data_IF_005327736881
#
_entry.id   IF_005327736881
#
_cell.length_a   1.000
_cell.length_b   1.000
_cell.length_c   1.000
_cell.angle_alpha   90.00
_cell.angle_beta   90.00
_cell.angle_gamma   90.00
#
_symmetry.space_group_name_H-M   'P 1'
#
loop_
_entity.id
_entity.type
_entity.pdbx_description
1 polymer ?
#
# COMPACT_ATOMS: atom_id res chain seq x y z
N UNK A 1 34.89 3.85 1.64
CA UNK A 1 33.07 4.01 1.82
C UNK A 1 32.42 4.90 0.79
N UNK A 2 31.92 4.35 0.07
CA UNK A 2 31.04 5.07 -0.65
C UNK A 2 30.47 6.31 0.41
N UNK A 3 30.44 7.76 -0.59
CA UNK A 3 29.62 9.00 0.08
C UNK A 3 28.22 8.72 0.28
N UNK A 4 27.40 8.74 1.03
CA UNK A 4 26.08 8.75 1.30
C UNK A 4 25.37 9.74 0.26
N UNK A 5 24.65 9.28 -0.67
CA UNK A 5 24.04 11.10 -1.55
C UNK A 5 22.13 10.20 -1.31
N UNK A 6 21.59 11.44 -1.20
CA UNK A 6 20.20 11.41 -1.53
C UNK A 6 19.64 11.27 -2.88
N UNK A 7 18.53 10.75 -3.55
CA UNK A 7 18.37 10.96 -4.78
C UNK A 7 18.09 9.85 -5.11
N UNK A 8 16.93 9.77 -6.34
CA UNK A 8 17.21 8.66 -7.10
C UNK A 8 17.75 7.91 -8.02
N UNK A 9 18.46 9.15 -8.83
CA UNK A 9 19.78 8.73 -9.60
C UNK A 9 20.90 8.25 -8.80
N UNK A 10 21.30 8.84 -7.82
CA UNK A 10 22.20 8.60 -7.43
C UNK A 10 22.05 6.70 -6.66
N UNK A 11 20.49 6.02 -6.36
CA UNK A 11 20.53 4.99 -5.54
C UNK A 11 19.86 4.28 -6.21
N UNK A 12 19.56 4.68 -8.23
CA UNK A 12 18.90 4.08 -8.84
C UNK A 12 18.67 2.34 -8.54
N UNK A 13 19.91 1.61 -8.36
CA UNK A 13 19.98 -0.07 -8.66
C UNK A 13 19.26 -0.01 -7.06
N UNK A 14 19.68 -0.10 -6.21
CA UNK A 14 18.47 -0.19 -4.72
C UNK A 14 17.29 0.23 -5.33
N UNK A 15 16.58 1.46 -5.40
CA UNK A 15 15.94 1.93 -5.68
C UNK A 15 15.01 1.12 -6.57
N UNK A 16 15.17 0.13 -7.39
CA UNK A 16 14.87 -0.59 -7.97
C UNK A 16 14.99 -1.83 -8.19
N UNK A 17 15.70 -2.32 -6.98
CA UNK A 17 15.96 -3.53 -6.64
C UNK A 17 14.52 -3.86 -5.26
N UNK A 18 14.46 -2.32 -4.80
CA UNK A 18 13.12 -2.13 -3.63
C UNK A 18 11.88 -2.53 -4.68
N UNK A 19 11.87 -1.70 -5.61
CA UNK A 19 10.48 -1.92 -6.78
C UNK A 19 9.99 -3.13 -6.73
N UNK A 20 11.14 -3.72 -7.82
CA UNK A 20 11.21 -5.44 -7.93
C UNK A 20 10.43 -6.22 -6.90
N UNK A 21 11.26 -6.03 -5.50
CA UNK A 21 10.87 -6.88 -4.27
C UNK A 21 9.72 -6.24 -3.87
N UNK A 22 8.83 -4.99 -3.81
CA UNK A 22 7.71 -4.85 -3.57
C UNK A 22 6.73 -5.68 -4.65
N UNK A 23 6.94 -5.76 -6.25
CA UNK A 23 6.24 -6.93 -6.99
C UNK A 23 6.39 -7.96 -6.24
N UNK A 24 7.39 -8.81 -5.69
CA UNK A 24 6.96 -9.99 -5.52
C UNK A 24 6.53 -9.96 -4.13
N UNK A 25 6.22 -9.14 -3.50
CA UNK A 25 5.60 -9.27 -2.18
C UNK A 25 3.74 -8.53 -2.51
N UNK A 26 3.89 -8.20 -3.34
CA UNK A 26 2.04 -7.92 -4.27
C UNK A 26 2.15 -9.75 -4.92
N UNK A 27 3.14 -10.23 -5.73
CA UNK A 27 2.83 -11.36 -6.11
C UNK A 27 2.30 -12.19 -4.98
N UNK A 28 2.78 -12.63 -3.80
CA UNK A 28 2.72 -13.09 -2.87
C UNK A 28 1.41 -13.00 -2.23
N UNK A 29 0.40 -12.21 -3.02
CA UNK A 29 -0.82 -11.94 -2.10
C UNK A 29 -1.58 -12.40 -3.63
N UNK A 30 -1.53 -11.77 -4.71
CA UNK A 30 -1.91 -12.26 -5.91
C UNK A 30 -2.15 -13.60 -5.97
N UNK A 31 -1.41 -14.63 -5.31
CA UNK A 31 -1.37 -15.98 -5.82
C UNK A 31 -3.01 -17.06 -5.46
N UNK A 32 -3.29 -15.83 -4.10
CA UNK A 32 -4.35 -16.65 -3.60
C UNK A 32 -5.68 -15.91 -4.06
N UNK A 33 -5.75 -15.05 -4.59
CA UNK A 33 -7.05 -13.98 -4.63
C UNK A 33 -8.08 -14.52 -5.30
N UNK A 34 -7.08 -14.98 -6.63
CA UNK A 34 -8.19 -15.48 -7.97
C UNK A 34 -8.69 -17.03 -7.52
N UNK A 35 -8.32 -17.60 -6.75
CA UNK A 35 -8.53 -19.77 -6.49
C UNK A 35 -8.11 -19.79 -5.32
N UNK A 36 -8.16 -19.14 -4.03
CA UNK A 36 -8.17 -19.62 -2.30
C UNK A 36 -9.69 -20.00 -1.96
N UNK A 37 -10.80 -18.67 -2.04
CA UNK A 37 -12.14 -19.00 -2.16
C UNK A 37 -12.73 -20.27 -2.38
N UNK A 38 -12.18 -20.74 -3.64
CA UNK A 38 -12.54 -21.75 -4.43
C UNK A 38 -12.15 -22.75 -4.36
N UNK A 39 -10.42 -22.90 -3.34
CA UNK A 39 -10.29 -23.78 -3.18
C UNK A 39 -10.88 -24.38 -1.46
N UNK A 40 -11.24 -23.03 -0.61
CA UNK A 40 -11.83 -23.57 0.82
C UNK A 40 -13.44 -24.20 0.27
N UNK A 41 -14.18 -23.87 -0.68
CA UNK A 41 -15.65 -24.68 -1.10
C UNK A 41 -15.20 -26.18 -1.78
N UNK A 42 -13.83 -26.03 -2.61
CA UNK A 42 -14.27 -27.22 -3.11
C UNK A 42 -13.44 -28.33 -2.59
N UNK A 43 -12.18 -28.09 -2.08
CA UNK A 43 -11.10 -28.97 -1.30
C UNK A 43 -11.52 -29.43 -0.10
N UNK A 44 -11.84 -28.09 0.82
CA UNK A 44 -12.08 -28.60 2.12
C UNK A 44 -13.70 -28.71 2.44
N UNK A 45 -14.99 -28.21 1.31
CA UNK A 45 -16.41 -28.81 1.40
C UNK A 45 -17.08 -27.59 2.34
N UNK A 46 -16.15 -26.06 2.48
CA UNK A 46 -16.99 -25.06 3.43
C UNK A 46 -18.35 -24.55 2.62
N UNK A 47 -19.51 -24.56 2.90
CA UNK A 47 -20.28 -24.04 2.45
C UNK A 47 -20.73 -22.43 2.79
N UNK A 48 -20.10 -22.42 4.20
CA UNK A 48 -20.12 -20.77 4.73
C UNK A 48 -19.25 -20.01 4.40
N UNK A 49 -19.89 -18.70 3.63
CA UNK A 49 -18.95 -17.85 3.14
C UNK A 49 -18.17 -16.79 4.37
N UNK A 50 -18.20 -16.64 5.43
CA UNK A 50 -18.04 -16.61 6.39
C UNK A 50 -16.67 -17.42 7.15
N UNK A 51 -16.69 -18.88 6.84
CA UNK A 51 -15.67 -19.89 7.03
C UNK A 51 -14.87 -19.69 6.09
N UNK A 52 -15.35 -19.23 4.62
CA UNK A 52 -14.61 -19.32 3.49
C UNK A 52 -13.20 -18.16 3.77
N UNK A 53 -13.94 -16.66 4.14
CA UNK A 53 -13.80 -15.73 3.98
C UNK A 53 -12.45 -15.54 5.70
N UNK A 54 -12.40 -16.51 6.56
CA UNK A 54 -11.72 -16.31 7.54
C UNK A 54 -10.04 -15.97 7.41
N UNK A 55 -9.91 -17.11 6.20
CA UNK A 55 -8.25 -16.12 5.98
C UNK A 55 -8.15 -14.62 5.49
N UNK A 56 -9.26 -14.55 4.81
CA UNK A 56 -9.42 -12.65 4.58
C UNK A 56 -9.07 -12.06 6.10
N UNK A 57 -9.57 -12.32 6.76
CA UNK A 57 -9.71 -11.66 8.18
C UNK A 57 -8.83 -12.06 8.88
N UNK A 58 -8.14 -13.41 9.27
CA UNK A 58 -7.00 -13.53 9.75
C UNK A 58 -5.19 -12.80 9.05
N UNK A 59 -5.40 -12.72 7.49
CA UNK A 59 -4.70 -11.69 7.08
C UNK A 59 -4.64 -10.28 7.43
N UNK A 60 -6.00 -9.79 7.62
CA UNK A 60 -5.91 -7.95 7.42
C UNK A 60 -5.99 -8.25 8.85
N UNK A 61 -5.99 -8.97 9.84
CA UNK A 61 -6.26 -8.51 11.26
C UNK A 61 -4.71 -8.37 11.51
N UNK A 62 -3.76 -9.34 10.97
CA UNK A 62 -2.33 -10.25 11.47
C UNK A 62 -1.20 -8.62 10.43
N UNK A 63 -1.84 -8.33 9.22
CA UNK A 63 -1.54 -7.17 8.61
C UNK A 63 -1.61 -5.91 9.04
N UNK A 64 -2.52 -5.30 9.46
CA UNK A 64 -3.02 -4.28 10.48
C UNK A 64 -2.21 -4.10 11.82
N UNK A 65 -1.83 -4.64 12.52
CA UNK A 65 -1.59 -4.71 14.00
C UNK A 65 0.22 -4.88 13.60
N UNK A 66 1.02 -5.96 12.25
CA UNK A 66 2.48 -5.79 12.02
C UNK A 66 2.57 -4.15 11.26
N UNK A 67 1.62 -3.39 10.71
CA UNK A 67 1.67 -2.05 10.05
C UNK A 67 1.95 -1.20 11.61
N UNK A 68 1.38 -1.30 12.43
CA UNK A 68 1.10 -0.07 13.46
C UNK A 68 2.70 -0.53 13.88
N UNK A 69 3.09 -1.79 13.98
CA UNK A 69 4.56 -1.88 14.89
C UNK A 69 5.63 -1.82 14.06
N UNK A 70 5.27 -2.04 12.63
CA UNK A 70 6.59 -1.94 12.00
C UNK A 70 7.13 -0.73 11.85
N UNK A 71 7.14 0.81 11.95
CA UNK A 71 7.67 1.86 12.23
C UNK A 71 8.59 1.74 13.18
N UNK A 72 8.40 1.81 13.97
CA UNK A 72 9.08 1.23 15.73
C UNK A 72 10.02 0.34 15.62
N UNK A 73 9.64 -0.87 14.99
CA UNK A 73 10.58 -1.96 14.68
C UNK A 73 11.85 -1.95 14.11
N UNK A 74 11.75 -1.07 13.18
CA UNK A 74 12.75 -0.72 11.59
C UNK A 74 13.84 0.71 12.68
N UNK A 75 13.04 1.11 13.61
CA UNK A 75 14.13 2.15 14.44
C UNK A 75 15.04 1.31 15.22
N UNK A 76 14.46 -0.23 15.70
CA UNK A 76 15.29 -0.86 16.61
C UNK A 76 16.17 -1.74 16.24
N UNK A 77 15.43 -2.58 15.24
CA UNK A 77 16.13 -3.56 14.52
C UNK A 77 17.10 -3.33 13.32
N UNK A 78 16.78 -1.86 12.34
CA UNK A 78 16.95 -1.64 10.73
C UNK A 78 15.89 -2.13 9.95
N UNK A 79 16.43 -1.32 8.89
CA UNK A 79 15.47 -1.07 7.93
C UNK A 79 15.42 -2.83 7.17
N UNK A 80 16.74 -3.32 7.00
CA UNK A 80 17.25 -4.38 5.88
C UNK A 80 16.95 -5.30 6.77
N UNK A 81 17.27 -5.46 7.87
CA UNK A 81 16.73 -6.92 8.99
C UNK A 81 15.13 -6.81 8.88
N UNK A 82 14.80 -5.80 9.38
CA UNK A 82 13.00 -6.11 9.32
C UNK A 82 12.27 -6.80 7.92
N UNK A 83 13.18 -6.07 6.62
CA UNK A 83 13.01 -7.07 5.60
C UNK A 83 13.14 -8.18 5.11
N UNK A 84 13.89 -8.59 6.12
CA UNK A 84 14.73 -9.77 5.62
C UNK A 84 13.76 -10.70 6.91
N UNK A 85 13.29 -10.54 7.85
CA UNK A 85 12.27 -11.11 9.35
C UNK A 85 11.24 -11.16 8.17
N UNK A 86 10.86 -10.39 7.71
CA UNK A 86 9.42 -10.18 7.04
C UNK A 86 9.46 -11.18 5.56
N UNK A 87 10.37 -11.87 5.25
CA UNK A 87 10.60 -12.57 3.86
C UNK A 87 10.77 -14.12 4.35
N UNK A 88 11.88 -14.01 5.89
CA UNK A 88 11.75 -15.29 6.60
C UNK A 88 10.25 -15.84 7.36
N UNK A 89 9.26 -15.18 7.45
CA UNK A 89 8.12 -15.14 7.89
C UNK A 89 7.22 -15.95 6.85
N UNK A 90 7.76 -15.44 5.40
CA UNK A 90 6.83 -15.96 4.13
C UNK A 90 7.13 -17.36 4.50
N UNK A 91 8.65 -17.86 4.58
CA UNK A 91 8.85 -19.44 4.26
C UNK A 91 7.57 -20.52 4.49
N UNK A 92 6.83 -20.20 5.67
CA UNK A 92 6.21 -21.37 6.31
C UNK A 92 4.78 -21.32 5.57
N UNK A 93 4.41 -20.83 4.67
CA UNK A 93 3.54 -20.32 4.20
C UNK A 93 2.89 -20.96 3.04
N UNK A 94 3.97 -21.32 2.18
CA UNK A 94 3.54 -22.25 0.80
C UNK A 94 3.34 -23.97 1.30
N UNK A 95 4.19 -24.21 2.76
CA UNK A 95 3.79 -25.33 3.16
C UNK A 95 2.99 -25.41 3.87
N UNK A 96 2.17 -24.69 4.92
CA UNK A 96 1.29 -24.43 5.69
C UNK A 96 -0.12 -25.14 4.99
N UNK A 97 -0.47 -23.84 3.19
CA UNK A 97 -1.19 -24.04 2.37
C UNK A 97 -0.69 -25.55 1.18
N UNK A 98 -0.27 -26.14 0.83
CA UNK A 98 0.28 -27.55 0.34
C UNK A 98 -0.40 -28.45 1.14
N UNK A 99 0.13 -28.51 2.18
CA UNK A 99 0.01 -29.65 3.05
C UNK A 99 -1.34 -29.51 4.38
N UNK A 100 -1.83 -28.36 3.77
CA UNK A 100 -2.93 -28.23 4.93
C UNK A 100 -3.86 -29.77 5.06
N UNK A 101 -4.45 -30.20 6.35
CA UNK A 101 -5.45 -31.21 6.36
C UNK A 101 -6.43 -30.12 6.50
N UNK A 102 -7.11 -29.41 7.13
CA UNK A 102 -7.86 -28.16 7.40
C UNK A 102 -7.98 -26.75 6.57
N UNK A 103 -8.97 -26.29 7.10
CA UNK A 103 -9.10 -24.62 6.87
C UNK A 103 -7.97 -23.77 7.89
N UNK A 104 -8.17 -24.49 8.98
CA UNK A 104 -7.42 -23.95 9.64
C UNK A 104 -6.15 -24.01 9.71
N UNK A 105 -5.08 -24.29 8.87
CA UNK A 105 -3.71 -24.45 8.39
C UNK A 105 -3.78 -23.39 7.36
N UNK A 106 -4.83 -22.91 6.28
CA UNK A 106 -4.77 -22.00 5.17
C UNK A 106 -5.18 -20.95 6.04
N UNK A 107 -5.66 -20.20 7.12
CA UNK A 107 -5.70 -19.42 8.30
C UNK A 107 -4.41 -19.01 8.97
N UNK A 108 -4.25 -20.32 9.02
CA UNK A 108 -2.55 -20.01 9.66
C UNK A 108 -1.63 -19.40 9.05
N UNK A 109 -1.81 -20.24 7.30
CA UNK A 109 -0.62 -19.29 6.54
C UNK A 109 -0.86 -17.94 5.64
N UNK A 110 -1.96 -17.37 6.08
CA UNK A 110 -2.72 -15.94 6.13
C UNK A 110 -2.21 -15.23 7.49
N UNK A 111 -2.66 -15.80 8.27
CA UNK A 111 -1.72 -14.84 9.36
C UNK A 111 -0.39 -14.45 9.24
N UNK A 112 0.76 -15.46 8.79
CA UNK A 112 1.93 -15.47 8.55
C UNK A 112 2.35 -14.57 7.28
N UNK A 113 1.67 -14.86 6.14
CA UNK A 113 1.36 -13.40 5.22
C UNK A 113 0.99 -12.38 5.29
N UNK A 114 -0.38 -12.36 6.20
CA UNK A 114 -0.28 -10.53 7.07
C UNK A 114 0.74 -10.22 7.65
N UNK A 115 1.71 -10.78 8.41
CA UNK A 115 2.65 -10.61 8.82
C UNK A 115 3.79 -9.88 8.05
N UNK A 116 4.23 -11.14 6.92
CA UNK A 116 5.17 -10.91 6.25
C UNK A 116 4.61 -9.40 5.25
N UNK A 117 3.17 -9.34 5.01
CA UNK A 117 2.79 -7.51 4.39
C UNK A 117 3.07 -6.65 5.13
N UNK A 118 2.91 -6.99 6.25
CA UNK A 118 3.32 -5.67 6.98
C UNK A 118 4.65 -5.12 7.37
N UNK A 119 5.28 -6.29 7.68
CA UNK A 119 6.66 -5.81 7.46
C UNK A 119 7.37 -5.96 5.97
N UNK A 120 7.45 -6.60 4.87
CA UNK A 120 7.98 -6.45 3.88
C UNK A 120 7.63 -5.36 2.74
N UNK A 121 5.83 -4.63 2.79
CA UNK A 121 6.14 -3.82 2.41
C UNK A 121 6.44 -2.52 2.85
N UNK A 122 5.82 -2.53 4.21
CA UNK A 122 6.18 -1.11 5.21
C UNK A 122 7.57 -0.74 4.93
N UNK A 123 8.82 -2.09 4.57
CA UNK A 123 9.98 -1.68 4.89
C UNK A 123 10.42 -1.09 3.22
N UNK A 124 9.82 -1.88 2.20
CA UNK A 124 10.16 -1.06 0.54
C UNK A 124 9.42 -0.08 0.48
N UNK A 125 8.41 0.66 1.14
CA UNK A 125 8.35 1.62 1.17
C UNK A 125 9.41 2.52 1.89
N UNK A 126 9.18 2.47 3.22
CA UNK A 126 10.14 3.54 4.23
C UNK A 126 11.70 3.36 3.34
N UNK A 127 12.24 2.42 3.20
CA UNK A 127 13.79 2.17 2.46
C UNK A 127 13.99 3.18 1.00
N UNK A 128 12.71 3.17 0.50
CA UNK A 128 12.64 3.91 -0.88
C UNK A 128 12.49 5.53 -0.50
N UNK A 129 11.48 5.97 0.27
CA UNK A 129 11.53 7.14 0.84
C UNK A 129 13.00 7.74 1.32
N UNK A 130 13.56 7.22 1.53
CA UNK A 130 14.97 7.28 2.32
C UNK A 130 16.05 7.49 1.55
N UNK A 131 15.63 6.41 0.39
CA UNK A 131 16.66 7.02 -0.93
C UNK A 131 16.70 8.12 -1.94
N UNK A 132 15.06 8.17 -2.09
CA UNK A 132 14.51 9.19 -2.97
C UNK A 132 14.75 10.42 -2.30
N UNK A 133 15.29 11.06 -0.74
CA UNK A 133 14.85 12.34 -0.10
C UNK A 133 14.05 12.73 -0.67
N UNK A 134 13.55 14.12 0.25
CA UNK A 134 12.58 14.69 0.58
C UNK A 134 11.57 15.50 -1.29
N UNK A 135 12.61 15.39 -1.92
CA UNK A 135 12.04 16.38 -3.28
C UNK A 135 11.25 15.24 -3.87
N UNK A 136 11.35 13.72 -3.97
CA UNK A 136 11.29 13.02 -4.90
C UNK A 136 9.77 11.73 -4.28
N UNK A 137 9.83 12.19 -2.93
CA UNK A 137 8.62 10.75 -2.23
C UNK A 137 7.71 10.68 -2.70
N UNK A 138 6.95 11.43 -3.25
CA UNK A 138 5.46 10.82 -4.04
C UNK A 138 5.75 10.48 -5.11
N UNK A 139 6.47 10.28 -5.98
CA UNK A 139 7.19 9.70 -7.09
C UNK A 139 7.56 8.13 -6.66
N UNK A 140 8.27 8.21 -5.43
CA UNK A 140 8.90 6.87 -4.51
C UNK A 140 7.81 6.04 -4.63
N UNK A 141 6.84 6.80 -3.88
CA UNK A 141 5.58 6.50 -3.00
C UNK A 141 5.17 5.75 -4.35
N UNK A 142 4.36 6.50 -5.51
CA UNK A 142 3.75 5.76 -6.36
C UNK A 142 4.15 4.88 -7.20
N UNK A 143 5.52 4.43 -7.62
CA UNK A 143 5.75 3.61 -7.71
C UNK A 143 6.35 2.70 -7.31
N UNK A 144 6.18 2.79 -5.77
CA UNK A 144 6.09 1.51 -4.74
C UNK A 144 5.07 0.67 -5.11
N UNK A 145 3.56 2.03 -4.55
CA UNK A 145 2.16 1.07 -4.60
C UNK A 145 1.95 0.57 -6.33
N UNK A 146 2.40 0.82 -7.10
CA UNK A 146 2.06 0.55 -8.41
C UNK A 146 2.97 -0.69 -8.68
N UNK A 147 4.24 -1.06 -8.27
CA UNK A 147 5.06 -2.05 -8.56
C UNK A 147 4.32 -3.44 -7.84
N UNK A 148 3.99 -3.18 -6.44
CA UNK A 148 3.00 -3.94 -5.37
C UNK A 148 1.58 -4.52 -6.27
N UNK A 149 1.14 -3.53 -6.57
CA UNK A 149 -0.27 -4.19 -7.10
C UNK A 149 -0.34 -4.60 -8.61
N UNK A 150 0.80 -4.18 -9.15
CA UNK A 150 0.69 -4.73 -10.83
C UNK A 150 1.43 -6.10 -10.46
N UNK A 151 2.05 -6.64 -9.15
CA UNK A 151 2.58 -7.45 -8.84
C UNK A 151 1.39 -8.81 -8.44
N UNK A 152 -0.05 -7.94 -7.68
CA UNK A 152 -1.00 -8.57 -7.32
C UNK A 152 -1.77 -9.22 -8.88
N UNK A 153 -2.09 -8.44 -9.35
CA UNK A 153 -2.27 -8.77 -10.88
C UNK A 153 -1.77 -9.40 -11.89
N UNK A 154 -0.80 -9.75 -11.82
CA UNK A 154 -0.37 -10.70 -12.76
C UNK A 154 -0.40 -11.69 -11.92
N UNK A 155 0.01 -12.27 -11.04
CA UNK A 155 -0.21 -13.56 -10.37
C UNK A 155 -1.39 -13.84 -9.84
N UNK A 156 -2.81 -12.93 -9.61
CA UNK A 156 -3.91 -13.45 -9.95
C UNK A 156 -4.49 -13.76 -10.92
N UNK A 157 -3.95 -13.04 -12.10
CA UNK A 157 -4.14 -13.75 -13.62
C UNK A 157 -3.30 -14.93 -13.66
N UNK A 158 -2.47 -15.12 -13.53
CA UNK A 158 -1.42 -16.31 -13.70
C UNK A 158 -1.83 -17.66 -12.81
N UNK A 159 -2.26 -17.28 -11.85
CA UNK A 159 -2.64 -18.51 -11.36
C UNK A 159 -4.37 -19.14 -11.72
N UNK A 160 -5.08 -17.55 -11.84
CA UNK A 160 -6.62 -18.50 -12.52
C UNK A 160 -6.47 -19.19 -13.69
N UNK A 161 -5.26 -18.86 -14.94
CA UNK A 161 -5.03 -19.32 -16.17
C UNK A 161 -4.14 -20.66 -15.54
N UNK A 162 -3.72 -20.88 -14.78
CA UNK A 162 -3.12 -21.83 -14.62
C UNK A 162 -3.92 -23.11 -14.42
N UNK A 163 -4.91 -22.37 -13.17
CA UNK A 163 -5.82 -23.16 -12.52
C UNK A 163 -6.68 -24.15 -13.34
N UNK A 164 -7.06 -23.73 -14.47
CA UNK A 164 -7.07 -24.49 -15.51
C UNK A 164 -7.18 -26.07 -16.10
N UNK A 165 -5.44 -25.78 -15.79
CA UNK A 165 -5.01 -27.22 -16.19
C UNK A 165 -3.92 -27.84 -14.92
N UNK A 166 -4.10 -27.25 -14.04
CA UNK A 166 -3.50 -27.74 -12.28
C UNK A 166 -4.57 -27.14 -11.25
N UNK A 167 -3.75 -28.15 -10.57
CA UNK A 167 -4.83 -27.88 -8.90
C UNK A 167 -4.59 -26.61 -8.42
N UNK A 168 -5.34 -26.01 -8.14
CA UNK A 168 -5.13 -24.48 -7.63
C UNK A 168 -4.52 -24.18 -6.75
N UNK A 169 -4.50 -25.48 -5.63
CA UNK A 169 -4.09 -25.50 -4.16
C UNK A 169 -2.19 -25.57 -4.59
N UNK A 170 -1.95 -26.62 -5.63
CA UNK A 170 -0.61 -27.03 -5.77
C UNK A 170 0.32 -25.37 -6.54
N UNK A 171 -0.90 -25.10 -7.76
CA UNK A 171 -0.08 -23.61 -7.95
C UNK A 171 0.37 -22.84 -6.84
N UNK A 172 -0.40 -22.60 -5.67
CA UNK A 172 -0.53 -21.71 -4.69
C UNK A 172 0.68 -21.68 -3.84
N UNK A 173 1.00 -22.91 -3.47
CA UNK A 173 2.04 -23.20 -2.60
C UNK A 173 3.03 -23.46 -3.70
N UNK A 174 3.46 -23.81 -4.61
CA UNK A 174 4.41 -23.81 -5.40
C UNK A 174 5.15 -22.42 -5.98
N UNK A 175 4.10 -21.62 -6.72
CA UNK A 175 4.26 -20.29 -6.33
C UNK A 175 4.77 -19.64 -5.60
N UNK A 176 3.85 -19.32 -4.26
CA UNK A 176 4.52 -18.86 -3.01
C UNK A 176 5.97 -19.28 -2.61
N UNK A 177 5.91 -21.06 -2.85
CA UNK A 177 7.82 -21.05 -2.43
C UNK A 177 8.23 -20.03 -3.10
N UNK A 178 8.73 -20.65 -4.63
CA UNK A 178 9.40 -19.97 -5.53
C UNK A 178 9.69 -18.01 -5.01
N UNK A 179 8.43 -17.69 -5.18
CA UNK A 179 8.14 -16.04 -4.64
C UNK A 179 9.12 -16.06 -3.48
N UNK A 180 8.99 -16.57 -2.17
CA UNK A 180 9.42 -16.27 -1.21
C UNK A 180 11.06 -16.58 -0.96
N UNK A 181 11.30 -17.69 -1.68
CA UNK A 181 12.81 -18.33 -2.02
C UNK A 181 13.73 -16.83 -2.55
N UNK A 182 12.88 -16.94 -3.91
CA UNK A 182 13.69 -15.69 -4.71
C UNK A 182 13.88 -14.50 -3.78
N UNK A 183 12.74 -13.59 -3.50
CA UNK A 183 12.40 -12.26 -2.52
C UNK A 183 13.52 -12.35 -1.19
N UNK A 184 13.58 -13.45 -0.81
CA UNK A 184 14.78 -14.05 0.53
C UNK A 184 15.99 -13.48 0.40
N UNK A 185 16.46 -14.33 -0.94
CA UNK A 185 17.35 -14.57 -1.59
C UNK A 185 18.25 -12.75 -1.84
N UNK A 186 16.99 -12.43 -2.71
CA UNK A 186 17.67 -10.51 -3.16
C UNK A 186 17.67 -9.87 -1.84
N UNK A 187 16.67 -10.31 -1.01
CA UNK A 187 16.46 -9.39 0.05
C UNK A 187 18.06 -9.77 1.41
N UNK A 188 18.36 -11.11 1.32
CA UNK A 188 20.05 -11.41 2.06
C UNK A 188 20.85 -10.62 1.21
N UNK A 189 21.35 -10.75 -0.32
CA UNK A 189 22.38 -10.86 -1.45
C UNK A 189 22.25 -9.07 -1.39
N UNK A 190 20.97 -9.19 -2.36
CA UNK A 190 21.70 -7.28 -2.23
C UNK A 190 21.02 -5.83 -2.17
N UNK A 191 20.18 -6.01 -1.20
CA UNK A 191 19.83 -5.15 -0.43
C UNK A 191 20.68 -4.84 0.54
N UNK A 192 20.76 -2.86 0.68
CA UNK A 192 21.66 -2.40 1.67
C UNK A 192 20.36 -1.89 2.74
N UNK A 193 20.72 -1.83 3.95
CA UNK A 193 20.09 -1.15 4.60
C UNK A 193 20.76 0.74 4.43
N UNK A 194 19.42 1.24 4.68
CA UNK A 194 18.73 2.83 4.84
C UNK A 194 19.52 3.48 5.51
N UNK A 195 19.80 3.09 7.01
CA UNK A 195 19.67 3.81 8.38
C UNK A 195 20.42 5.09 7.71
N UNK A 196 21.52 4.75 7.17
CA UNK A 196 22.98 6.44 7.02
C UNK A 196 22.17 7.46 6.16
N UNK A 197 21.43 6.91 5.51
CA UNK A 197 20.67 8.22 4.44
C UNK A 197 19.63 8.82 5.27
N UNK A 198 18.45 8.00 6.30
CA UNK A 198 17.79 9.07 7.50
C UNK A 198 19.05 10.00 7.99
N UNK A 199 20.06 9.28 9.16
CA UNK A 199 21.00 9.83 9.67
C UNK A 199 21.35 11.13 8.70
N UNK A 200 21.80 11.15 7.63
CA UNK A 200 21.91 12.27 6.24
C UNK A 200 20.56 13.70 6.66
N UNK A 201 19.66 12.71 6.26
CA UNK A 201 18.95 14.02 6.31
C UNK A 201 18.59 14.45 7.74
N UNK A 202 18.67 13.97 8.88
CA UNK A 202 18.27 14.28 10.20
C UNK A 202 19.37 15.31 10.28
N UNK A 203 20.20 15.19 9.79
CA UNK A 203 21.37 15.88 10.12
C UNK A 203 21.40 17.39 9.93
N UNK A 204 20.33 17.37 8.29
CA UNK A 204 20.15 19.10 7.47
C UNK A 204 18.91 19.55 8.04
N UNK A 205 18.38 18.46 8.97
CA UNK A 205 16.70 19.11 9.51
C UNK A 205 17.51 19.34 10.57
N UNK A 206 18.77 19.19 11.98
CA UNK A 206 18.82 19.69 13.07
C UNK A 206 18.76 20.65 13.28
N UNK A 207 18.73 22.09 12.31
CA UNK A 207 19.09 23.87 12.81
C UNK A 207 17.34 23.74 12.46
N UNK A 208 16.38 23.19 12.19
CA UNK A 208 14.89 23.91 12.48
C UNK A 208 14.56 23.35 13.80
N UNK A 209 14.16 24.28 14.33
CA UNK A 209 13.60 24.17 16.10
C UNK A 209 12.24 22.90 16.19
N UNK A 210 13.10 22.16 16.95
CA UNK A 210 12.43 20.98 17.48
C UNK A 210 10.63 20.91 18.28
N UNK A 211 9.94 20.59 17.48
CA UNK A 211 8.42 20.78 18.47
C UNK A 211 8.85 19.22 19.16
N UNK A 212 8.19 18.69 19.89
CA UNK A 212 8.10 17.18 20.88
C UNK A 212 7.44 16.31 19.97
N UNK A 213 7.93 15.78 19.53
CA UNK A 213 6.85 14.80 18.46
C UNK A 213 5.80 14.15 19.28
N UNK A 214 4.82 13.83 18.95
CA UNK A 214 3.12 13.42 19.51
C UNK A 214 3.55 11.95 20.13
N UNK A 215 3.24 11.43 21.49
CA UNK A 215 3.14 9.73 21.39
C UNK A 215 2.34 9.31 20.54
N UNK A 216 2.62 7.73 20.13
CA UNK A 216 1.59 7.43 19.84
C UNK A 216 0.19 7.55 19.94
N UNK A 217 0.08 6.92 21.36
CA UNK A 217 -1.52 7.04 21.86
C UNK A 217 -2.02 8.62 21.50
N UNK A 218 -1.37 10.06 21.48
CA UNK A 218 -2.24 11.08 21.30
C UNK A 218 -1.83 11.26 20.00
N UNK A 219 -1.00 10.44 19.03
CA UNK A 219 -1.59 10.23 17.62
C UNK A 219 -2.48 9.62 17.24
N UNK A 220 -2.75 8.53 17.82
CA UNK A 220 -4.07 7.63 17.77
C UNK A 220 -5.21 7.94 17.95
N UNK A 221 -5.22 8.68 18.86
CA UNK A 221 -6.17 9.35 19.58
C UNK A 221 -6.87 10.67 19.07
N UNK A 222 -5.90 11.24 18.12
CA UNK A 222 -6.19 12.67 17.78
C UNK A 222 -6.55 12.11 16.26
N UNK A 223 -5.92 11.82 15.20
CA UNK A 223 -6.41 11.35 14.06
C UNK A 223 -8.02 9.86 13.92
N UNK A 224 -8.00 9.64 15.15
CA UNK A 224 -9.13 8.23 15.28
C UNK A 224 -10.52 9.24 16.10
N UNK A 225 -10.39 10.24 17.03
CA UNK A 225 -11.55 10.75 17.31
C UNK A 225 -11.50 12.36 16.92
N UNK A 226 -10.64 13.08 17.01
CA UNK A 226 -10.43 14.67 17.08
C UNK A 226 -10.50 15.09 15.85
N UNK A 227 -9.72 15.19 15.50
CA UNK A 227 -9.50 15.42 14.16
C UNK A 227 -10.54 15.17 12.90
N UNK A 228 -11.20 15.82 12.46
CA UNK A 228 -12.52 15.82 11.48
C UNK A 228 -11.92 15.23 10.18
N UNK A 229 -11.22 15.29 9.44
CA UNK A 229 -10.18 15.00 8.52
C UNK A 229 -9.69 13.74 8.65
N UNK A 230 -8.79 13.59 9.56
CA UNK A 230 -8.14 12.23 9.67
C UNK A 230 -9.08 11.39 9.95
N UNK A 231 -10.27 11.51 10.49
CA UNK A 231 -11.56 10.62 10.84
C UNK A 231 -12.12 10.38 9.99
N UNK A 232 -11.78 11.45 9.03
CA UNK A 232 -12.99 11.21 7.21
C UNK A 232 -11.94 10.18 6.95
N UNK A 233 -10.63 10.35 6.52
CA UNK A 233 -9.69 9.63 5.99
C UNK A 233 -9.60 8.26 6.29
N UNK A 234 -9.12 7.95 7.60
CA UNK A 234 -9.08 7.20 8.55
C UNK A 234 -10.75 5.34 7.87
N UNK A 235 -11.98 6.32 7.95
CA UNK A 235 -12.87 5.48 7.95
C UNK A 235 -13.10 5.18 6.45
N UNK A 236 -12.75 6.49 5.57
CA UNK A 236 -12.67 6.23 4.15
C UNK A 236 -11.67 5.36 3.42
N UNK A 237 -10.37 5.38 4.11
CA UNK A 237 -9.49 3.98 3.77
C UNK A 237 -9.80 2.55 4.32
N UNK A 238 -10.66 2.10 5.45
CA UNK A 238 -11.03 1.06 5.70
C UNK A 238 -12.88 0.55 4.87
N UNK A 239 -12.83 1.48 4.76
CA UNK A 239 -14.16 1.10 3.69
C UNK A 239 -13.84 0.74 2.34
N UNK A 240 -12.51 1.53 1.62
CA UNK A 240 -12.07 1.82 0.70
C UNK A 240 -11.67 -0.13 0.86
N UNK A 241 -10.44 -0.51 1.48
CA UNK A 241 -10.38 -2.14 2.13
C UNK A 241 -11.31 -3.45 2.13
N UNK A 242 -12.07 -2.58 2.63
CA UNK A 242 -13.46 -3.44 2.64
C UNK A 242 -13.68 -4.14 1.25
N UNK A 243 -14.33 -3.20 0.50
CA UNK A 243 -14.07 -3.28 -0.38
C UNK A 243 -13.20 -4.94 -1.77
N UNK A 244 -12.22 -4.09 -0.91
CA UNK A 244 -10.80 -4.93 -1.79
C UNK A 244 -11.08 -6.84 -0.59
N UNK A 245 -11.61 -6.94 0.43
CA UNK A 245 -12.02 -8.25 1.18
C UNK A 245 -13.31 -8.98 0.07
N UNK A 246 -13.72 -8.37 -0.21
CA UNK A 246 -14.96 -8.53 -1.18
C UNK A 246 -14.44 -8.95 -1.95
N UNK A 247 -13.63 -7.74 -3.08
CA UNK A 247 -13.34 -8.27 -4.33
C UNK A 247 -12.21 -9.17 -4.74
N UNK A 248 -11.66 -9.66 -3.20
CA UNK A 248 -10.72 -11.16 -3.37
C UNK A 248 -11.13 -12.29 -2.90
N UNK A 249 -12.12 -12.09 -1.91
CA UNK A 249 -12.96 -12.90 -1.40
C UNK A 249 -14.44 -13.76 -1.98
N UNK A 250 -15.50 -12.51 -1.55
CA UNK A 250 -16.61 -12.90 -1.94
C UNK A 250 -17.45 -13.12 -3.58
N UNK A 251 -16.38 -11.78 -4.07
CA UNK A 251 -16.78 -11.85 -5.60
C UNK A 251 -16.39 -13.42 -6.64
N UNK A 252 -14.99 -14.13 -6.56
CA UNK A 252 -14.80 -15.27 -6.93
C UNK A 252 -16.08 -15.89 -6.88
N UNK A 253 -16.26 -16.23 -5.56
CA UNK A 253 -17.47 -17.24 -5.15
C UNK A 253 -18.84 -16.72 -5.96
N UNK A 254 -19.35 -15.68 -5.97
CA UNK A 254 -20.61 -15.08 -6.89
C UNK A 254 -20.12 -15.32 -8.21
N UNK A 255 -19.14 -15.38 -8.47
CA UNK A 255 -19.11 -15.43 -10.46
C UNK A 255 -19.10 -16.80 -10.38
N UNK A 256 -18.77 -17.47 -9.50
CA UNK A 256 -18.54 -19.42 -10.08
C UNK A 256 -19.96 -19.52 -9.66
N UNK A 257 -20.59 -19.15 -8.56
CA UNK A 257 -21.88 -19.06 -8.27
C UNK A 257 -23.08 -19.17 -9.53
N UNK A 258 -22.46 -17.87 -10.25
CA UNK A 258 -23.43 -17.75 -11.49
C UNK A 258 -22.75 -17.97 -12.93
N UNK A 259 -21.94 -19.28 -12.80
CA UNK A 259 -21.66 -20.15 -14.07
C UNK A 259 -20.10 -19.46 -14.57
N UNK A 260 -19.61 -18.45 -14.43
CA UNK A 260 -18.17 -18.20 -14.54
C UNK A 260 -17.11 -18.66 -14.45
N UNK A 261 -16.41 -19.20 -15.52
CA UNK A 261 -15.09 -20.40 -16.08
C UNK A 261 -14.24 -19.54 -14.78
N UNK A 262 -13.12 -20.24 -14.48
CA UNK A 262 -11.96 -19.96 -13.27
C UNK A 262 -11.17 -19.20 -14.44
N UNK A 263 -11.03 -18.59 -15.78
CA UNK A 263 -10.58 -18.07 -16.36
C UNK A 263 -10.81 -16.84 -16.30
N UNK A 264 -12.65 -16.42 -16.53
CA UNK A 264 -13.12 -15.45 -16.94
C UNK A 264 -12.95 -14.98 -14.83
N UNK A 265 -13.06 -15.07 -14.17
CA UNK A 265 -12.68 -14.83 -12.55
C UNK A 265 -11.41 -14.85 -12.92
N UNK A 266 -10.36 -15.33 -13.00
CA UNK A 266 -8.76 -14.72 -13.16
C UNK A 266 -8.42 -13.86 -13.88
N UNK A 267 -9.53 -13.25 -14.96
CA UNK A 267 -9.12 -12.14 -15.92
C UNK A 267 -9.45 -10.71 -14.63
N UNK A 268 -11.49 -10.98 -14.75
CA UNK A 268 -11.71 -10.07 -13.41
C UNK A 268 -11.14 -10.01 -12.47
N UNK A 269 -10.72 -11.18 -11.36
CA UNK A 269 -9.68 -10.68 -10.49
C UNK A 269 -8.42 -9.92 -10.47
N UNK A 270 -7.62 -10.04 -11.95
CA UNK A 270 -7.00 -9.44 -12.54
C UNK A 270 -6.81 -7.83 -13.00
N UNK A 271 -8.02 -7.93 -13.59
CA UNK A 271 -8.28 -6.45 -13.88
C UNK A 271 -8.70 -5.29 -12.56
N UNK A 272 -9.18 -5.57 -12.14
CA UNK A 272 -8.87 -4.43 -11.14
C UNK A 272 -7.81 -3.99 -10.69
N UNK A 273 -6.71 -4.79 -10.01
CA UNK A 273 -5.48 -4.21 -9.31
C UNK A 273 -4.62 -4.16 -10.63
N UNK A 274 -4.81 -4.28 -11.88
CA UNK A 274 -3.99 -3.76 -13.06
C UNK A 274 -4.54 -2.19 -13.03
N UNK A 275 -6.08 -1.87 -13.08
CA UNK A 275 -6.62 -0.36 -13.15
C UNK A 275 -6.68 0.06 -12.09
N UNK A 276 -6.46 -0.27 -11.09
CA UNK A 276 -5.86 0.45 -10.05
C UNK A 276 -4.55 0.84 -9.98
N UNK A 277 -3.28 0.19 -10.06
CA UNK A 277 -2.35 -0.12 -9.91
C UNK A 277 -1.80 1.25 -11.03
N UNK A 278 -2.45 1.31 -12.51
CA UNK A 278 -1.77 2.08 -13.23
C UNK A 278 -2.53 3.52 -12.90
N UNK A 279 -4.00 3.42 -13.13
CA UNK A 279 -4.55 4.54 -12.58
C UNK A 279 -4.34 5.68 -11.29
N UNK A 280 -2.97 4.69 -10.16
CA UNK A 280 -2.31 5.66 -9.26
C UNK A 280 -1.73 6.79 -9.65
N UNK A 281 -1.01 6.61 -10.88
CA UNK A 281 -0.37 7.46 -11.55
C UNK A 281 -0.51 8.85 -12.22
N UNK A 282 -1.98 8.64 -12.57
CA UNK A 282 -3.11 9.69 -13.23
C UNK A 282 -3.42 9.92 -11.97
N UNK A 283 -3.95 9.19 -11.09
CA UNK A 283 -4.99 9.90 -10.18
C UNK A 283 -4.24 10.53 -8.80
N UNK A 284 -2.79 10.27 -8.81
CA UNK A 284 -1.90 11.26 -7.82
C UNK A 284 -1.66 12.66 -8.31
N UNK A 285 -1.93 13.23 -9.68
CA UNK A 285 -1.35 14.14 -10.43
C UNK A 285 -2.67 14.79 -10.08
N UNK A 286 -3.73 14.08 -10.46
CA UNK A 286 -5.45 14.66 -10.51
C UNK A 286 -5.67 15.23 -8.93
N UNK A 287 -5.01 14.66 -8.25
CA UNK A 287 -5.25 15.32 -6.80
C UNK A 287 -4.79 16.15 -6.78
N UNK A 288 -3.49 16.66 -6.93
CA UNK A 288 -2.91 17.84 -6.65
C UNK A 288 -3.72 19.20 -7.18
N UNK A 289 -4.54 19.15 -8.65
CA UNK A 289 -5.11 19.96 -9.21
C UNK A 289 -6.53 20.19 -8.55
N UNK A 290 -7.37 19.12 -9.02
CA UNK A 290 -8.67 18.87 -8.68
C UNK A 290 -9.12 18.92 -6.72
N UNK A 291 -8.15 18.68 -6.28
CA UNK A 291 -8.05 19.07 -4.67
C UNK A 291 -8.41 16.96 -3.76
N UNK A 292 -8.42 17.05 -2.72
CA UNK A 292 -8.19 16.07 -2.26
C UNK A 292 -9.46 15.11 -2.17
N UNK A 293 -10.30 16.32 -1.62
CA UNK A 293 -12.25 15.71 -0.82
C UNK A 293 -12.66 15.24 -1.89
N UNK A 294 -12.77 16.01 -3.44
CA UNK A 294 -13.40 15.67 -4.65
C UNK A 294 -13.69 14.07 -5.12
N UNK A 295 -12.28 14.13 -5.25
CA UNK A 295 -11.88 13.28 -5.85
C UNK A 295 -11.63 11.76 -5.01
N UNK A 296 -11.80 12.21 -3.32
CA UNK A 296 -11.51 10.45 -2.73
C UNK A 296 -13.52 10.48 -2.67
N UNK A 297 -14.49 11.63 -2.71
CA UNK A 297 -16.01 11.20 -2.63
C UNK A 297 -16.31 10.71 -4.11
N UNK A 298 -15.62 11.02 -5.04
CA UNK A 298 -16.09 11.33 -6.94
C UNK A 298 -15.79 9.22 -6.35
N UNK A 299 -14.42 8.76 -6.15
CA UNK A 299 -13.65 7.27 -6.03
C UNK A 299 -14.57 6.22 -5.35
N UNK A 300 -14.61 6.95 -3.98
CA UNK A 300 -16.08 6.08 -3.20
C UNK A 300 -17.77 5.89 -3.70
N UNK A 301 -18.01 6.86 -4.81
CA UNK A 301 -19.26 6.82 -5.13
C UNK A 301 -18.83 5.81 -6.40
N UNK A 302 -17.73 6.24 -7.36
CA UNK A 302 -17.96 4.71 -8.47
C UNK A 302 -17.14 3.40 -7.81
N UNK A 303 -16.47 3.70 -6.81
CA UNK A 303 -16.61 1.86 -6.19
C UNK A 303 -18.25 2.11 -5.87
N UNK A 304 -19.02 2.50 -4.98
CA UNK A 304 -20.38 2.05 -4.62
C UNK A 304 -20.94 1.53 -6.01
N UNK A 305 -20.83 2.31 -7.59
CA UNK A 305 -21.73 1.89 -8.27
C UNK A 305 -21.19 0.40 -9.54
N UNK A 306 -19.67 0.34 -9.03
CA UNK A 306 -18.98 -0.91 -9.82
C UNK A 306 -19.42 -2.05 -9.14
N UNK A 307 -19.81 -1.96 -7.84
CA UNK A 307 -20.48 -3.34 -6.86
C UNK A 307 -22.27 -3.18 -7.23
N UNK A 308 -22.74 -2.34 -7.80
CA UNK A 308 -23.67 -2.29 -8.08
C UNK A 308 -23.84 -2.85 -9.35
N UNK A 309 -23.49 -2.62 -10.53
CA UNK A 309 -22.69 -3.28 -11.85
C UNK A 309 -22.55 -4.53 -12.03
N UNK A 310 -22.13 -4.77 -10.94
CA UNK A 310 -21.85 -6.28 -10.96
C UNK A 310 -22.79 -7.28 -10.53
N UNK A 311 -23.78 -6.82 -9.49
CA UNK A 311 -25.06 -7.45 -8.95
C UNK A 311 -26.11 -7.41 -10.35
N UNK A 312 -26.19 -6.12 -10.68
CA UNK A 312 -26.99 -6.21 -12.04
C UNK A 312 -26.74 -6.68 -13.60
N UNK A 313 -25.95 -6.98 -13.38
CA UNK A 313 -25.13 -7.85 -14.37
C UNK A 313 -25.32 -9.19 -14.03
N UNK A 314 -26.13 -9.92 -13.00
CA UNK A 314 -26.22 -11.04 -13.02
C UNK A 314 -24.82 -12.16 -12.41
N UNK A 315 -24.02 -11.28 -12.47
CA UNK A 315 -22.43 -11.92 -12.64
C UNK A 315 -21.93 -12.50 -14.00
N UNK A 316 -22.83 -12.21 -15.10
CA UNK A 316 -22.13 -11.92 -16.16
C UNK A 316 -20.73 -11.50 -16.84
N UNK A 317 -20.16 -12.16 -17.27
CA UNK A 317 -18.28 -11.78 -17.43
C UNK A 317 -17.96 -10.40 -17.82
N UNK A 318 -19.11 -10.07 -19.02
CA UNK A 318 -19.03 -8.45 -18.98
C UNK A 318 -19.10 -7.82 -18.33
N UNK A 319 -20.05 -7.74 -17.71
CA UNK A 319 -20.50 -7.20 -16.29
C UNK A 319 -19.51 -7.23 -15.49
N UNK A 320 -19.61 -8.02 -14.69
CA UNK A 320 -18.17 -8.38 -14.27
C UNK A 320 -16.76 -7.44 -14.19
N UNK A 321 -16.32 -8.08 -15.77
CA UNK A 321 -15.29 -7.39 -15.96
C UNK A 321 -15.21 -5.68 -15.95
N UNK A 322 -16.54 -4.82 -16.38
CA UNK A 322 -16.94 -3.69 -16.17
C UNK A 322 -17.01 -3.14 -14.56
N UNK A 323 -17.42 -3.94 -13.73
CA UNK A 323 -17.38 -3.36 -12.68
C UNK A 323 -15.84 -3.71 -11.87
N UNK A 324 -15.16 -4.76 -12.32
CA UNK A 324 -13.54 -4.17 -11.69
C UNK A 324 -12.95 -3.25 -12.60
N UNK A 325 -13.24 -3.42 -13.32
CA UNK A 325 -12.35 -1.91 -14.06
C UNK A 325 -12.98 -0.76 -13.20
N UNK A 326 -14.07 -0.45 -13.37
CA UNK A 326 -14.76 0.81 -12.74
C UNK A 326 -14.51 0.41 -10.73
N UNK A 327 -14.63 -0.74 -10.56
CA UNK A 327 -14.17 -0.33 -9.05
C UNK A 327 -12.73 -0.07 -8.83
N UNK A 328 -11.55 -0.50 -10.08
CA UNK A 328 -10.46 0.02 -9.82
C UNK A 328 -9.86 1.52 -10.35
N UNK A 329 -10.81 2.42 -10.78
CA UNK A 329 -10.65 3.51 -11.07
C UNK A 329 -10.94 4.14 -10.08
N UNK A 330 -11.80 4.03 -9.23
CA UNK A 330 -12.37 4.35 -8.30
C UNK A 330 -11.52 4.25 -7.38
N UNK A 331 -10.88 3.05 -6.59
CA UNK A 331 -9.66 2.77 -5.62
C UNK A 331 -8.65 4.00 -6.05
N UNK A 332 -8.10 3.80 -7.40
CA UNK A 332 -7.27 4.61 -7.74
C UNK A 332 -7.19 6.23 -7.60
N UNK A 333 -8.28 6.47 -7.80
CA UNK A 333 -8.76 7.85 -7.18
C UNK A 333 -8.54 8.12 -5.60
N UNK A 334 -9.01 7.20 -4.80
CA UNK A 334 -9.17 7.13 -3.17
C UNK A 334 -7.99 6.51 -2.68
N UNK A 335 -7.25 5.68 -3.13
CA UNK A 335 -5.83 5.46 -2.31
C UNK A 335 -4.91 5.81 -2.17
N UNK A 336 -4.31 7.39 -3.82
CA UNK A 336 -3.27 7.44 -3.22
C UNK A 336 -3.74 9.31 -2.47
N UNK A 337 -4.94 9.62 -2.88
CA UNK A 337 -5.15 10.80 -2.26
C UNK A 337 -5.36 10.85 -1.26
N UNK A 338 -6.21 9.47 0.46
CA UNK A 338 -6.43 9.43 1.16
C UNK A 338 -4.68 9.87 2.29
N UNK A 339 -3.63 9.11 1.56
CA UNK A 339 -2.77 9.40 1.77
C UNK A 339 -2.31 10.53 1.86
N UNK A 340 -2.02 11.36 0.65
CA UNK A 340 -1.99 12.71 0.54
C UNK A 340 -2.83 13.76 1.31
N UNK A 341 -4.04 13.81 1.63
CA UNK A 341 -5.17 14.21 2.79
C UNK A 341 -4.67 14.10 3.98
N UNK A 342 -4.31 12.77 4.58
CA UNK A 342 -3.70 12.55 5.49
C UNK A 342 -2.24 13.14 5.81
N UNK A 343 -1.44 13.46 4.81
CA UNK A 343 -0.27 14.04 5.02
C UNK A 343 -0.18 15.70 4.84
N UNK A 344 -1.30 16.04 4.32
CA UNK A 344 -1.32 17.55 4.15
C UNK A 344 -2.06 18.22 5.45
N UNK A 345 -2.49 17.26 6.40
CA UNK A 345 -3.28 17.75 7.48
C UNK A 345 -2.16 17.81 8.36
N UNK A 346 -1.20 17.12 8.85
CA UNK A 346 -0.21 17.04 9.46
C UNK A 346 1.13 17.76 9.62
N UNK A 347 1.59 18.32 10.52
CA UNK A 347 2.84 18.64 10.94
C UNK A 347 4.12 17.71 10.22
N UNK A 348 4.93 17.95 9.82
CA UNK A 348 6.03 17.08 9.30
C UNK A 348 6.78 15.71 9.84
N UNK A 349 6.89 15.94 11.09
CA UNK A 349 7.35 15.59 12.35
C UNK A 349 6.61 14.34 12.72
N UNK A 350 5.03 14.78 12.83
CA UNK A 350 3.92 13.70 13.09
C UNK A 350 3.50 12.58 12.16
N UNK A 351 3.93 13.20 11.01
CA UNK A 351 3.39 12.79 9.38
C UNK A 351 3.41 11.22 9.91
N UNK A 352 4.87 10.77 10.27
CA UNK A 352 4.90 9.17 10.14
C UNK A 352 3.91 8.28 11.09
N UNK A 353 3.82 9.14 12.34
CA UNK A 353 3.05 8.05 13.26
C UNK A 353 1.17 8.29 13.03
N UNK A 354 1.00 9.15 12.40
CA UNK A 354 -0.32 9.52 11.92
C UNK A 354 -0.42 8.61 10.82
N UNK A 355 0.28 8.25 9.70
CA UNK A 355 0.09 7.74 8.50
C UNK A 355 0.06 6.50 9.12
N UNK A 356 0.72 6.19 9.75
CA UNK A 356 0.68 4.54 10.89
C UNK A 356 -0.50 4.39 11.14
N UNK A 357 -1.17 4.75 12.07
CA UNK A 357 -2.95 5.16 12.32
C UNK A 357 -3.67 5.12 11.10
N UNK A 358 -3.33 5.67 10.00
CA UNK A 358 -4.16 5.48 8.99
C UNK A 358 -4.20 3.99 8.03
N UNK A 359 -2.77 3.88 8.08
CA UNK A 359 -2.41 2.34 7.50
C UNK A 359 -3.38 1.06 8.51
N UNK A 360 -3.44 1.54 9.99
CA UNK A 360 -4.14 0.50 10.59
C UNK A 360 -5.56 0.56 10.63
N UNK A 361 -6.13 1.36 10.36
CA UNK A 361 -7.76 1.61 10.02
C UNK A 361 -7.77 1.17 9.20
N UNK A 362 -6.96 1.61 7.76
CA UNK A 362 -7.16 1.06 6.59
C UNK A 362 -6.75 -0.60 6.32
N UNK A 363 -6.06 -1.11 6.84
CA UNK A 363 -5.81 -2.50 6.98
C UNK A 363 -6.90 -3.16 8.07
N UNK A 364 -7.49 -2.89 8.70
CA UNK A 364 -8.87 -3.25 9.69
C UNK A 364 -9.60 -3.65 8.95
N UNK A 365 -10.16 -2.65 7.74
CA UNK A 365 -10.84 -2.79 6.43
C UNK A 365 -11.13 -4.44 6.15
N UNK A 366 -9.46 -4.98 5.71
CA UNK A 366 -9.83 -6.77 5.17
C UNK A 366 -10.55 -7.49 6.23
N UNK A 367 -10.21 -7.30 7.46
CA UNK A 367 -10.95 -7.79 8.66
C UNK A 367 -12.34 -7.59 9.05
N UNK A 368 -12.76 -6.67 8.68
CA UNK A 368 -14.64 -6.03 8.54
C UNK A 368 -15.03 -6.71 8.17
N UNK A 369 -14.34 -6.31 6.14
CA UNK A 369 -14.32 -6.49 5.22
C UNK A 369 -15.35 -7.88 4.67
N UNK A 370 -14.31 -8.93 5.26
CA UNK A 370 -14.50 -10.08 5.66
C UNK A 370 -15.56 -10.83 6.39
N UNK A 371 -15.50 -10.22 7.64
CA UNK A 371 -16.37 -10.29 8.88
C UNK A 371 -18.00 -10.12 7.93
N UNK A 372 -17.99 -8.67 7.51
CA UNK A 372 -19.50 -8.12 6.86
C UNK A 372 -19.53 -9.11 5.45
N UNK A 373 -18.80 -9.20 4.75
CA UNK A 373 -19.25 -9.55 3.35
C UNK A 373 -19.54 -11.17 3.62
N UNK A 374 -19.17 -11.90 4.26
CA UNK A 374 -19.17 -13.53 4.84
C UNK A 374 -20.43 -13.70 5.71
N UNK A 375 -20.39 -12.95 6.52
CA UNK A 375 -21.82 -12.99 7.71
C UNK A 375 -23.07 -12.24 6.49
N UNK A 376 -23.09 -11.59 5.94
CA UNK A 376 -24.30 -10.98 4.90
C UNK A 376 -24.37 -11.77 4.06
N UNK A 377 -23.30 -12.78 3.57
CA UNK A 377 -23.68 -13.74 2.70
C UNK A 377 -24.07 -14.98 3.27
N UNK A 378 -24.03 -15.52 4.20
CA UNK A 378 -24.54 -16.49 5.01
C UNK A 378 -25.92 -16.40 5.31
N UNK A 379 -26.33 -15.08 5.66
CA UNK A 379 -27.81 -14.78 6.27
C UNK A 379 -28.47 -14.61 5.69
N UNK A 380 -28.26 -13.93 4.16
CA UNK A 380 -28.94 -13.42 3.11
C UNK A 380 -28.34 -14.25 1.60
N UNK A 381 -27.98 -13.20 1.05
CA UNK A 381 -27.25 -13.88 -0.10
C UNK A 381 -25.70 -13.49 -0.50
N UNK A 382 -24.69 -13.60 -1.27
CA UNK A 382 -24.06 -13.03 -1.78
C UNK A 382 -24.15 -11.82 -2.36
N UNK A 383 -25.38 -11.93 -3.22
CA UNK A 383 -25.81 -10.61 -3.87
C UNK A 383 -26.16 -9.28 -3.08
N UNK A 384 -27.18 -9.78 -1.78
CA UNK A 384 -27.31 -8.95 -1.37
C UNK A 384 -26.19 -8.24 -0.26
N UNK A 385 -24.97 -9.20 0.39
CA UNK A 385 -23.66 -9.09 0.70
C UNK A 385 -22.84 -7.91 0.11
N UNK A 386 -22.95 -8.10 -1.28
CA UNK A 386 -22.45 -6.78 -2.14
C UNK A 386 -22.96 -5.67 -2.34
N UNK A 387 -24.24 -5.76 -2.37
CA UNK A 387 -25.21 -4.71 -2.18
C UNK A 387 -24.98 -3.61 -0.92
N UNK A 388 -24.70 -4.66 0.40
CA UNK A 388 -24.77 -3.71 1.45
C UNK A 388 -23.47 -3.25 1.69
N UNK A 389 -22.28 -3.49 1.03
CA UNK A 389 -20.87 -3.16 0.96
C UNK A 389 -21.20 -2.16 -0.10
N UNK A 390 -22.05 -2.16 -1.27
CA UNK A 390 -22.11 -0.97 -2.20
C UNK A 390 -22.83 0.18 -0.96
N UNK A 391 -23.70 0.23 -0.29
CA UNK A 391 -24.11 1.13 0.13
C UNK A 391 -23.61 1.40 1.41
N UNK A 392 -22.46 0.76 2.03
CA UNK A 392 -21.58 1.18 2.90
C UNK A 392 -20.76 1.98 2.37
N UNK A 393 -20.30 1.40 1.31
CA UNK A 393 -19.29 2.56 0.18
C UNK A 393 -19.59 3.75 0.19
N UNK A 394 -20.55 4.17 -0.55
CA UNK A 394 -21.52 5.19 -1.17
C UNK A 394 -21.59 6.09 0.63
N UNK A 395 -22.10 5.62 1.15
CA UNK A 395 -22.43 6.17 2.96
C UNK A 395 -20.75 7.04 3.40
N UNK A 396 -20.00 5.94 3.42
CA UNK A 396 -18.26 6.54 3.56
C UNK A 396 -18.08 7.71 2.77
N UNK A 397 -18.58 7.57 1.29
CA UNK A 397 -18.06 8.80 0.02
C UNK A 397 -19.02 9.76 0.59
N UNK A 398 -20.24 9.69 1.29
CA UNK A 398 -21.20 10.74 1.67
C UNK A 398 -20.59 10.99 2.97
N UNK A 399 -20.47 10.46 3.77
CA UNK A 399 -19.41 10.97 5.19
C UNK A 399 -17.95 11.89 4.97
N UNK A 400 -17.53 11.15 3.70
CA UNK A 400 -16.89 12.75 3.56
C UNK A 400 -16.29 13.61 2.63
N UNK A 401 -18.27 13.72 1.93
CA UNK A 401 -18.54 14.77 1.14
C UNK A 401 -18.95 16.09 2.74
N UNK A 402 -20.09 15.67 3.56
CA UNK A 402 -20.32 16.14 4.81
C UNK A 402 -19.32 16.64 5.68
N UNK A 403 -18.16 15.75 5.56
CA UNK A 403 -16.77 16.47 6.90
C UNK A 403 -16.55 18.02 5.85
N UNK A 404 -16.35 18.80 7.19
CA UNK A 404 -15.68 19.84 7.12
C UNK A 404 -13.92 19.97 6.55
N UNK A 405 -14.11 20.57 5.44
CA UNK A 405 -12.52 20.22 4.98
C UNK A 405 -11.94 21.76 5.09
N UNK A 406 -11.68 22.17 6.06
CA UNK A 406 -10.75 23.63 5.67
C UNK A 406 -9.50 23.18 4.97
N UNK A 407 -8.73 23.70 3.47
CA UNK A 407 -7.82 23.64 2.89
C UNK A 407 -7.13 24.11 4.24
N UNK A 408 -5.66 24.00 4.83
CA UNK A 408 -4.91 24.28 5.20
C UNK A 408 -4.52 25.71 4.46
N UNK A 409 -4.70 27.31 4.82
CA UNK A 409 -4.15 27.84 4.14
C UNK A 409 -2.78 27.33 3.16
N UNK A 410 -2.75 27.83 1.89
CA UNK A 410 -1.23 27.69 1.22
C UNK A 410 -0.59 28.43 1.57
N UNK A 411 0.55 28.38 2.96
CA UNK A 411 1.52 28.75 3.17
C UNK A 411 2.63 28.61 1.62
N UNK A 412 2.21 29.86 1.32
CA UNK A 412 2.90 30.22 0.04
C UNK A 412 4.47 30.16 0.35
N UNK A 413 5.01 29.10 0.14
CA UNK A 413 6.21 28.65 0.06
C UNK A 413 7.43 30.43 -1.05
N UNK A 414 7.57 30.80 0.34
CA UNK A 414 7.96 32.28 -0.97
C UNK A 414 9.04 31.39 -1.66
N UNK A 415 9.00 32.12 -3.31
CA UNK A 415 9.57 31.73 -4.33
C UNK A 415 11.47 31.91 -4.00
N UNK A 416 11.83 32.72 -2.60
CA UNK A 416 13.10 32.99 -2.12
C UNK A 416 13.79 31.72 -2.18
N UNK A 417 13.40 30.33 -1.87
CA UNK A 417 13.78 29.61 -1.34
C UNK A 417 14.04 28.50 -2.44
N UNK A 418 13.85 28.53 -3.83
CA UNK A 418 14.74 27.63 -5.07
C UNK A 418 15.66 29.17 -5.86
N UNK A 419 15.82 30.04 -5.47
CA UNK A 419 17.00 31.32 -5.38
C UNK A 419 18.25 31.09 -4.51
N UNK A 420 17.23 30.77 -3.44
CA UNK A 420 18.74 30.28 -2.18
C UNK A 420 19.79 29.23 -3.04
N UNK A 421 19.04 27.99 -3.16
CA UNK A 421 19.58 26.43 -3.49
C UNK A 421 20.70 26.52 -4.78
N UNK A 422 19.67 27.64 -5.93
CA UNK A 422 21.06 28.03 -6.76
C UNK A 422 22.23 29.11 -6.88
N UNK A 423 22.12 29.90 -5.92
CA UNK A 423 23.16 30.65 -5.50
C UNK A 423 24.09 29.40 -4.85
N UNK A 424 23.85 29.06 -3.66
CA UNK A 424 24.88 27.89 -3.11
C UNK A 424 25.36 27.29 -4.10
N UNK A 425 24.98 26.81 -5.37
CA UNK A 425 25.75 26.14 -6.29
C UNK A 425 26.65 27.14 -6.98
N UNK A 426 26.42 28.41 -7.94
CA UNK A 426 26.51 29.10 -8.85
C UNK A 426 27.91 29.87 -7.62
N UNK A 427 28.28 29.55 -6.12
CA UNK A 427 29.26 30.36 -5.60
C UNK A 427 30.36 29.15 -5.89
N UNK A 428 30.35 28.53 -5.18
CA UNK A 428 30.96 27.58 -5.55
C UNK A 428 32.37 27.13 -7.02
N UNK A 429 31.75 27.42 -7.92
CA UNK A 429 32.51 27.56 -8.75
C UNK A 429 33.07 28.63 -9.80
N UNK A 430 32.57 29.95 -8.85
CA UNK A 430 33.45 30.99 -9.06
C UNK A 430 34.65 31.47 -8.24
N UNK A 431 34.83 30.40 -6.99
CA UNK A 431 36.29 31.17 -6.15
C UNK A 431 37.40 30.54 -6.33
N UNK A 432 37.45 29.90 -7.49
CA UNK A 432 38.90 29.68 -8.01
C UNK A 432 39.52 29.92 -8.90
N UNK A 433 40.30 31.21 -9.15
CA UNK A 433 40.97 31.79 -9.48
C UNK A 433 41.36 32.91 -9.93
N UNK A 434 42.15 34.00 -8.92
CA UNK A 434 42.94 35.22 -8.93
C UNK A 434 43.24 35.66 -7.91
N UNK A 435 44.15 34.63 -7.08
CA UNK A 435 45.04 35.01 -5.96
C UNK A 435 46.69 35.34 -6.23
N UNK A 436 46.58 36.81 -7.03
CA UNK A 436 48.15 37.43 -7.10
C UNK A 436 48.56 38.32 -6.05
N UNK A 437 49.84 37.60 -6.06
CA UNK A 437 50.81 37.95 -4.50
C UNK A 437 51.05 38.99 -5.27
N UNK A 438 51.03 40.63 -3.91
CA UNK A 438 51.33 41.55 -3.99
C UNK A 438 52.55 41.38 -2.73
N UNK A 439 53.64 41.62 -2.86
CA UNK A 439 54.63 41.57 -1.84
C UNK A 439 54.66 43.03 -1.30
N UNK A 440 54.72 43.33 0.31
CA UNK A 440 55.07 44.99 0.63
C UNK A 440 56.57 44.75 0.97
N UNK A 441 56.97 45.52 0.86
CA UNK A 441 58.85 46.16 0.96
C UNK A 441 58.34 46.68 2.43
N UNK A 442 59.38 46.47 3.07
CA UNK A 442 59.57 47.61 4.43
C UNK A 442 60.33 48.73 4.17
N UNK A 443 59.56 49.68 4.63
CA UNK A 443 60.25 51.08 4.84
C UNK A 443 61.18 51.20 6.01
N UNK A 444 62.17 52.09 6.30
CA UNK A 444 63.16 52.36 7.10
C UNK A 444 62.83 53.43 7.79
N UNK A 445 62.84 53.78 9.06
CA UNK A 445 63.45 54.93 9.78
C UNK A 445 62.66 55.81 9.84
N UNK A 446 62.57 56.50 11.01
CA UNK A 446 62.18 57.67 12.14
C UNK A 446 61.23 57.59 13.34
#
# INVERSE_FOLDING_TARGET
MSEVRLGLRENAAQFALLVGLNALVGAMVGLERSVLPLVGERDFGLTSATAILAFVLAFGVAKALTNLAAGALADRLGRRRLLIIGWLVALPVPLLIGLAPSWGWVIAANVLLGVNQGLAWSMTVVMKIDLAGPARRGLALGLNEAAGYLGVAATAFATGVLAASYAPRTIVWVGAALLAGVALGIAVMFVRDTGAHVALEQRAHADRGREAPQTLRSAFANATLRDPILRACNQAGLVNNLNDALAWGLAPLYLAANGATLHQIAVVAGAYPVVWGAGQLVTGWASDHLGRKPLIVAGMLVQAGALVVLVSGGGEFTSALGAAILLGVGTAMVYPTLIAAVSDTVQPHDRARIVGVYRFWRDTGFAIGALVAGISADLATPAAAIILVAALTAASGLAVLATPWTRPATREVPRDGEQAYGRAEGNSIRGGIHGRVRGKEPRPGG
#
